data_IF_356383737407
#
_entry.id   IF_356383737407
#
_cell.length_a   1.000
_cell.length_b   1.000
_cell.length_c   1.000
_cell.angle_alpha   90.00
_cell.angle_beta   90.00
_cell.angle_gamma   90.00
#
_symmetry.space_group_name_H-M   'P 1'
#
loop_
_entity.id
_entity.type
_entity.pdbx_description
1 polymer ?
#
# COMPACT_ATOMS: atom_id res chain seq x y z
N UNK A 1 17.46 -10.13 -10.55
CA UNK A 1 18.84 -10.07 -10.22
C UNK A 1 19.40 -9.88 -8.86
N UNK A 2 20.19 -10.26 -8.07
CA UNK A 2 20.98 -8.92 -7.14
C UNK A 2 22.30 -8.88 -7.54
N UNK A 3 22.72 -7.62 -7.49
CA UNK A 3 23.56 -6.81 -8.38
C UNK A 3 24.61 -6.59 -6.66
N UNK A 4 24.33 -6.68 -5.58
CA UNK A 4 24.92 -6.11 -4.72
C UNK A 4 24.41 -5.43 -3.83
N UNK A 5 25.58 -5.67 -2.38
CA UNK A 5 24.81 -4.94 -1.25
C UNK A 5 25.85 -4.19 -0.74
N UNK A 6 25.39 -3.04 0.50
CA UNK A 6 25.97 -2.45 1.29
C UNK A 6 25.74 -2.56 2.76
N UNK A 7 26.70 -2.04 3.63
CA UNK A 7 26.44 -2.27 5.00
C UNK A 7 25.77 -0.65 5.62
N UNK A 8 24.50 -1.05 6.57
CA UNK A 8 24.29 -0.09 7.17
C UNK A 8 23.13 1.15 6.51
N UNK A 9 21.80 1.39 6.52
CA UNK A 9 21.50 -0.23 6.85
C UNK A 9 21.52 -1.17 5.52
N UNK A 10 21.87 -2.59 6.30
CA UNK A 10 21.76 -3.46 5.05
C UNK A 10 20.73 -3.47 3.71
N UNK A 11 21.11 -2.99 2.56
CA UNK A 11 20.44 -2.43 2.09
C UNK A 11 21.27 -3.15 0.01
N UNK A 12 19.86 -4.08 -0.10
CA UNK A 12 20.30 -4.63 -1.48
C UNK A 12 19.85 -4.27 -2.96
N UNK A 13 20.63 -3.82 -4.05
CA UNK A 13 20.40 -3.39 -5.08
C UNK A 13 19.92 -4.89 -5.99
N UNK A 14 18.95 -4.32 -6.24
CA UNK A 14 18.59 -5.31 -7.43
C UNK A 14 17.19 -5.13 -8.89
N UNK A 15 18.62 -5.72 -10.03
CA UNK A 15 17.81 -5.72 -11.09
C UNK A 15 16.39 -6.12 -11.33
N UNK A 16 15.38 -6.06 -11.37
CA UNK A 16 14.22 -6.64 -11.92
C UNK A 16 13.20 -6.36 -12.80
N UNK A 17 13.54 -8.11 -13.65
CA UNK A 17 12.87 -8.28 -15.57
C UNK A 17 11.47 -9.00 -15.29
N UNK A 18 11.48 -9.31 -13.94
CA UNK A 18 10.03 -10.23 -14.51
C UNK A 18 9.10 -9.00 -14.07
N UNK A 19 7.74 -9.44 -14.29
CA UNK A 19 6.16 -8.60 -14.37
C UNK A 19 6.15 -8.56 -12.89
N UNK A 20 6.18 -9.92 -11.85
CA UNK A 20 5.92 -9.75 -10.54
C UNK A 20 6.79 -10.14 -9.66
N UNK A 21 7.22 -9.55 -8.28
CA UNK A 21 8.25 -10.11 -7.41
C UNK A 21 7.42 -9.83 -6.18
N UNK A 22 7.32 -11.18 -5.27
CA UNK A 22 6.99 -10.70 -3.83
C UNK A 22 7.70 -10.94 -2.77
N UNK A 23 7.67 -10.38 -1.97
CA UNK A 23 8.22 -10.60 -0.59
C UNK A 23 7.04 -10.41 0.42
N UNK A 24 7.58 -12.15 1.30
CA UNK A 24 6.76 -12.07 2.82
C UNK A 24 7.50 -11.12 4.00
N UNK A 25 7.03 -10.28 4.91
CA UNK A 25 7.60 -9.73 5.56
C UNK A 25 7.07 -7.96 5.24
N UNK A 26 8.42 -7.51 6.56
CA UNK A 26 8.12 -5.77 6.57
C UNK A 26 9.86 -5.78 5.77
N UNK A 27 9.33 -5.15 4.87
CA UNK A 27 10.81 -4.11 4.25
C UNK A 27 10.54 -2.45 3.72
N UNK A 28 11.14 -1.98 3.26
CA UNK A 28 11.62 -1.12 2.79
C UNK A 28 11.55 -1.15 1.12
N UNK A 29 11.32 -0.83 -0.12
CA UNK A 29 11.16 -0.19 -1.28
C UNK A 29 11.66 1.26 -1.71
N UNK A 30 12.56 1.12 -2.53
CA UNK A 30 12.76 2.45 -2.98
C UNK A 30 12.82 1.80 -4.84
N UNK A 31 12.06 2.76 -5.84
CA UNK A 31 12.47 2.57 -6.93
C UNK A 31 13.68 3.17 -7.22
N UNK A 32 14.75 3.04 -7.93
CA UNK A 32 15.82 4.06 -8.50
C UNK A 32 15.82 4.49 -9.60
N UNK A 33 15.86 3.04 -11.00
CA UNK A 33 15.02 3.59 -12.33
C UNK A 33 13.80 2.44 -12.95
N UNK A 34 13.30 2.77 -13.67
CA UNK A 34 11.94 2.67 -14.45
C UNK A 34 10.78 3.16 -13.03
N UNK A 35 9.95 2.49 -13.46
CA UNK A 35 8.25 2.28 -12.88
C UNK A 35 8.39 0.75 -11.88
N UNK A 36 7.36 0.68 -10.88
CA UNK A 36 7.15 -0.07 -9.95
C UNK A 36 5.99 0.14 -9.36
N UNK A 37 4.95 -0.38 -9.15
CA UNK A 37 3.69 -0.35 -8.78
C UNK A 37 3.65 -1.37 -7.64
N UNK A 38 3.03 -0.90 -6.63
CA UNK A 38 2.45 -2.01 -5.62
C UNK A 38 1.34 -1.83 -5.50
N UNK A 39 0.56 -2.62 -5.28
CA UNK A 39 -0.78 -2.53 -5.68
C UNK A 39 -1.62 -1.23 -5.64
N UNK A 40 -1.49 -1.01 -7.11
CA UNK A 40 -1.82 0.25 -7.73
C UNK A 40 -0.84 1.34 -7.52
N UNK A 41 -0.53 1.74 -6.50
CA UNK A 41 0.47 2.96 -6.09
C UNK A 41 1.58 2.87 -7.15
N UNK A 42 1.95 3.59 -7.99
CA UNK A 42 3.47 3.61 -8.84
C UNK A 42 4.35 4.26 -7.84
N UNK A 43 5.70 3.64 -7.66
CA UNK A 43 6.32 4.23 -6.80
C UNK A 43 7.34 5.73 -7.47
N UNK A 44 7.10 6.66 -6.50
CA UNK A 44 8.00 8.07 -6.92
C UNK A 44 9.53 7.37 -6.97
N UNK A 45 10.16 7.77 -7.75
CA UNK A 45 12.05 7.31 -7.36
C UNK A 45 12.51 7.75 -6.59
N UNK A 46 13.59 7.51 -5.36
CA UNK A 46 14.58 7.90 -5.07
C UNK A 46 13.87 8.14 -3.54
N UNK A 47 12.58 7.54 -3.14
CA UNK A 47 11.72 7.56 -2.06
C UNK A 47 11.58 6.30 -1.35
N UNK A 48 11.68 5.72 -0.32
CA UNK A 48 11.52 4.49 0.57
C UNK A 48 9.90 4.61 0.84
N UNK A 49 9.53 3.57 0.91
CA UNK A 49 8.59 3.45 0.96
C UNK A 49 8.26 2.31 2.09
N UNK A 50 7.58 1.64 2.79
CA UNK A 50 7.42 0.53 3.74
C UNK A 50 6.49 -0.37 3.27
N UNK A 51 6.02 -1.63 3.22
CA UNK A 51 5.88 -2.87 2.71
C UNK A 51 5.72 -3.65 3.76
N UNK A 52 4.51 -4.02 4.26
CA UNK A 52 3.89 -4.96 4.74
C UNK A 52 3.14 -5.92 4.73
N UNK A 53 3.92 -7.49 4.42
CA UNK A 53 3.43 -8.60 3.88
C UNK A 53 3.33 -9.79 4.94
N UNK A 54 2.43 -9.42 5.58
CA UNK A 54 2.33 -10.79 6.75
C UNK A 54 1.81 -12.19 6.08
N UNK A 55 1.69 -12.84 6.80
CA UNK A 55 0.54 -14.15 6.59
C UNK A 55 -0.38 -14.52 6.44
N UNK A 56 -1.13 -13.36 7.68
CA UNK A 56 -2.22 -13.54 7.85
C UNK A 56 -3.23 -12.59 6.68
N UNK A 57 -3.08 -12.14 5.26
CA UNK A 57 -3.16 -11.23 4.13
C UNK A 57 -2.54 -11.78 2.95
N UNK A 58 -3.25 -11.80 2.09
CA UNK A 58 -2.80 -11.73 0.74
C UNK A 58 -1.93 -10.93 0.32
N UNK A 59 -0.47 -11.18 0.12
CA UNK A 59 0.89 -10.34 0.42
C UNK A 59 0.70 -9.70 -1.23
N UNK A 60 1.13 -8.68 -1.19
CA UNK A 60 1.16 -7.56 -2.65
C UNK A 60 2.29 -7.33 -3.43
N UNK A 61 2.10 -8.09 -4.43
CA UNK A 61 2.87 -8.29 -5.80
C UNK A 61 3.45 -6.97 -5.92
N UNK A 62 4.75 -6.65 -6.17
CA UNK A 62 5.38 -5.81 -6.55
C UNK A 62 5.60 -6.31 -8.23
N UNK A 63 5.11 -4.66 -8.87
CA UNK A 63 4.68 -5.36 -10.66
C UNK A 63 5.78 -4.37 -11.06
N UNK A 64 6.40 -4.74 -12.12
CA UNK A 64 7.41 -4.29 -13.03
C UNK A 64 6.24 -3.42 -14.02
N UNK A 65 6.52 -2.02 -14.19
CA UNK A 65 6.47 -1.40 -15.65
C UNK A 65 6.92 -0.69 -16.34
N UNK A 66 7.12 -1.57 -17.41
CA UNK A 66 7.79 -1.10 -18.47
C UNK A 66 7.91 0.69 -18.24
N UNK A 67 8.66 1.05 -18.34
CA UNK A 67 9.02 2.87 -18.53
C UNK A 67 10.35 2.95 -19.46
N UNK A 68 10.47 3.99 -20.32
CA UNK A 68 11.74 4.45 -20.75
C UNK A 68 12.19 5.55 -19.73
N UNK A 69 12.77 5.70 -18.81
CA UNK A 69 13.30 6.62 -17.57
C UNK A 69 14.76 6.79 -18.12
N UNK A 70 15.37 7.82 -18.44
CA UNK A 70 16.74 8.01 -18.58
C UNK A 70 17.36 8.96 -17.15
N UNK A 71 18.23 7.84 -16.78
CA UNK A 71 18.89 8.14 -15.53
C UNK A 71 20.36 8.94 -15.62
N UNK A 72 20.88 9.63 -14.60
CA UNK A 72 22.04 10.27 -14.23
C UNK A 72 23.13 9.53 -13.02
N UNK A 73 23.81 9.72 -13.74
CA UNK A 73 24.98 8.60 -12.30
C UNK A 73 24.89 9.79 -11.19
N UNK A 74 24.70 10.47 -11.09
CA UNK A 74 24.51 11.34 -9.38
C UNK A 74 22.97 11.12 -8.88
N UNK A 75 22.11 10.84 -9.36
CA UNK A 75 20.63 10.10 -8.59
C UNK A 75 21.13 9.23 -8.09
N UNK A 76 22.03 8.07 -9.08
CA UNK A 76 22.09 6.67 -7.67
C UNK A 76 23.45 7.11 -6.99
N UNK A 77 24.58 7.91 -7.11
CA UNK A 77 25.27 7.95 -6.43
C UNK A 77 24.59 8.61 -4.77
N UNK A 78 23.60 9.28 -4.95
CA UNK A 78 22.82 10.00 -3.63
C UNK A 78 22.16 8.68 -2.78
N UNK A 79 21.72 7.66 -3.51
CA UNK A 79 21.42 6.21 -2.59
C UNK A 79 22.35 5.44 -2.63
N UNK A 80 22.84 5.23 -3.53
CA UNK A 80 24.27 4.28 -3.52
C UNK A 80 25.74 4.76 -3.42
N UNK A 81 26.27 4.89 -2.24
CA UNK A 81 27.91 4.97 -1.63
C UNK A 81 28.74 4.14 -2.34
N UNK A 82 28.53 3.12 -2.89
CA UNK A 82 29.27 2.04 -3.43
C UNK A 82 29.69 2.70 -5.19
N UNK A 83 31.02 3.51 -5.08
CA UNK A 83 30.56 3.80 -6.62
C UNK A 83 30.65 2.44 -7.46
N UNK A 84 30.97 1.37 -7.60
CA UNK A 84 30.97 0.36 -8.63
C UNK A 84 30.03 -0.59 -8.25
N UNK A 85 28.93 -0.82 -7.51
CA UNK A 85 27.92 -0.82 -7.14
C UNK A 85 26.79 0.05 -7.95
N UNK A 86 27.05 1.54 -7.99
CA UNK A 86 26.01 2.09 -8.43
C UNK A 86 26.45 1.98 -10.21
N UNK A 87 27.69 2.28 -10.73
CA UNK A 87 28.03 2.46 -11.98
C UNK A 87 27.66 0.77 -12.31
N UNK A 88 27.72 -0.58 -11.31
CA UNK A 88 26.85 -1.79 -11.99
C UNK A 88 25.56 -1.75 -12.31
N UNK A 89 24.76 -0.99 -11.40
CA UNK A 89 23.35 -1.10 -11.58
C UNK A 89 23.17 -0.28 -12.86
N UNK A 90 23.63 0.91 -13.20
CA UNK A 90 23.46 1.93 -14.24
C UNK A 90 23.53 0.69 -15.52
N UNK A 91 24.75 -0.01 -15.90
CA UNK A 91 25.12 -0.39 -16.63
C UNK A 91 24.11 -2.06 -16.72
N UNK A 92 23.63 -2.27 -16.11
CA UNK A 92 22.26 -3.29 -16.12
C UNK A 92 21.14 -2.61 -16.62
N UNK A 93 20.38 -1.76 -16.56
CA UNK A 93 19.65 -0.85 -16.43
C UNK A 93 19.92 -0.39 -17.95
N UNK A 94 20.83 -0.12 -18.15
CA UNK A 94 21.16 0.15 -20.06
C UNK A 94 21.48 -1.12 -21.12
N UNK A 95 21.84 -1.84 -20.54
CA UNK A 95 21.82 -3.20 -21.03
C UNK A 95 20.98 -3.87 -21.47
N UNK A 96 20.34 -4.09 -20.38
CA UNK A 96 19.56 -5.22 -19.87
C UNK A 96 17.80 -4.82 -19.89
N UNK A 97 17.93 -3.66 -20.22
CA UNK A 97 16.73 -3.23 -19.87
C UNK A 97 16.13 -3.29 -17.62
N UNK A 98 14.92 -2.80 -17.54
CA UNK A 98 14.15 -3.16 -16.44
C UNK A 98 14.33 -2.37 -15.54
N UNK A 99 13.92 -2.44 -14.30
CA UNK A 99 13.71 -1.47 -13.08
C UNK A 99 15.28 -1.85 -12.20
N UNK A 100 15.47 -0.92 -11.31
CA UNK A 100 16.80 -0.92 -10.04
C UNK A 100 16.00 -0.63 -9.18
N UNK A 101 15.64 -1.73 -8.03
CA UNK A 101 14.73 -1.92 -6.94
C UNK A 101 16.43 -1.56 -5.66
N UNK A 102 15.99 -0.72 -4.73
CA UNK A 102 16.95 -1.00 -3.30
C UNK A 102 15.56 -1.69 -2.62
N UNK A 103 16.18 -2.62 -2.02
CA UNK A 103 15.38 -3.33 -0.80
C UNK A 103 16.44 -2.63 0.60
N UNK A 104 15.46 -2.73 1.96
CA UNK A 104 16.25 -2.66 2.93
C UNK A 104 15.72 -2.91 4.25
N UNK A 105 15.73 -3.21 4.95
CA UNK A 105 15.27 -3.61 6.50
C UNK A 105 14.14 -2.63 6.96
N UNK A 106 12.94 -2.63 7.41
CA UNK A 106 12.15 -1.77 7.86
C UNK A 106 12.50 -1.65 9.56
N UNK A 107 12.29 -0.55 9.71
CA UNK A 107 13.09 0.35 10.77
C UNK A 107 12.29 -0.08 12.49
N UNK A 108 11.14 -0.35 11.78
CA UNK A 108 10.52 -0.73 13.34
C UNK A 108 10.21 -2.46 13.35
N UNK A 109 10.82 -2.84 12.71
CA UNK A 109 11.16 -5.33 12.63
C UNK A 109 11.72 -4.87 13.61
N UNK A 110 12.55 -4.06 14.43
CA UNK A 110 13.51 -4.19 15.54
C UNK A 110 12.78 -3.52 16.55
N UNK A 111 11.71 -2.65 16.55
CA UNK A 111 10.68 -2.35 17.71
C UNK A 111 10.39 -3.43 18.73
N UNK A 112 10.16 -2.87 19.96
CA UNK A 112 9.66 -3.97 21.00
C UNK A 112 8.54 -4.75 20.83
N UNK A 113 7.62 -3.77 20.32
CA UNK A 113 6.64 -4.20 19.73
C UNK A 113 6.36 -5.18 19.01
N UNK A 114 7.28 -5.41 17.61
CA UNK A 114 7.62 -6.37 16.93
C UNK A 114 7.85 -7.78 17.37
N UNK A 115 9.26 -7.43 18.05
CA UNK A 115 9.76 -8.49 18.69
C UNK A 115 8.95 -9.13 19.59
N UNK A 116 8.02 -8.90 20.61
CA UNK A 116 7.59 -9.11 21.72
C UNK A 116 6.08 -9.76 20.73
N UNK A 117 5.53 -9.15 19.89
CA UNK A 117 4.71 -10.00 18.62
C UNK A 117 4.71 -11.17 17.95
N UNK A 118 6.30 -11.30 17.52
CA UNK A 118 7.15 -12.02 17.12
C UNK A 118 7.27 -13.57 17.69
N UNK A 119 7.76 -12.86 19.24
CA UNK A 119 7.43 -14.58 20.28
C UNK A 119 5.84 -15.13 20.65
N UNK A 120 5.29 -13.98 20.57
CA UNK A 120 3.65 -13.97 21.87
C UNK A 120 2.63 -14.90 20.33
N UNK A 121 2.51 -16.16 21.38
CA UNK A 121 1.75 -17.40 20.87
C UNK A 121 0.65 -17.14 20.09
N UNK A 122 -0.17 -16.15 20.33
CA UNK A 122 -1.05 -15.79 19.49
C UNK A 122 -0.78 -15.24 18.15
N UNK A 123 0.59 -14.33 18.27
CA UNK A 123 1.06 -13.84 16.65
C UNK A 123 1.87 -14.36 16.04
N UNK A 124 2.66 -15.33 16.25
CA UNK A 124 3.74 -15.78 16.12
C UNK A 124 3.65 -16.79 14.62
N UNK A 125 2.38 -17.15 14.47
CA UNK A 125 1.87 -17.73 13.03
C UNK A 125 2.33 -16.29 11.78
N UNK A 126 1.90 -15.10 12.48
CA UNK A 126 2.07 -14.07 11.66
C UNK A 126 3.29 -13.81 10.98
N UNK A 127 3.74 -14.44 11.65
CA UNK A 127 5.94 -14.32 10.99
C UNK A 127 6.83 -15.99 10.78
N UNK A 128 5.64 -16.97 10.56
CA UNK A 128 5.73 -18.16 10.20
C UNK A 128 5.59 -18.66 8.73
N UNK A 129 6.47 -18.99 8.69
CA UNK A 129 7.09 -19.75 7.12
C UNK A 129 5.76 -20.72 6.81
N UNK A 130 4.59 -20.73 6.42
CA UNK A 130 3.66 -21.72 5.95
C UNK A 130 4.45 -21.54 4.55
N UNK A 131 5.03 -21.47 3.91
CA UNK A 131 5.16 -21.42 2.11
C UNK A 131 6.89 -22.29 1.32
N UNK A 132 6.59 -22.96 0.85
CA UNK A 132 7.53 -23.44 -0.35
C UNK A 132 8.69 -22.68 0.05
N UNK A 133 9.54 -22.90 0.28
CA UNK A 133 10.50 -21.33 0.35
C UNK A 133 11.39 -21.82 -1.23
N UNK A 134 11.74 -21.12 -1.93
CA UNK A 134 12.08 -20.98 -3.11
C UNK A 134 14.36 -21.46 -2.65
N UNK A 135 14.17 -22.61 -2.79
CA UNK A 135 15.50 -22.74 -2.41
C UNK A 135 16.76 -22.40 -3.81
N UNK A 136 16.55 -21.00 -4.20
CA UNK A 136 17.85 -20.40 -4.83
C UNK A 136 18.56 -19.87 -3.76
N UNK A 137 19.72 -20.53 -3.78
CA UNK A 137 20.68 -20.26 -2.70
C UNK A 137 21.52 -18.48 -3.28
N UNK A 138 20.80 -17.36 -4.34
CA UNK A 138 21.65 -16.59 -4.45
C UNK A 138 20.19 -15.42 -3.33
N UNK A 139 19.35 -15.68 -3.06
CA UNK A 139 18.56 -14.84 -2.58
C UNK A 139 18.47 -14.89 -0.91
N UNK A 140 18.92 -16.54 -0.16
CA UNK A 140 19.37 -16.63 0.96
C UNK A 140 19.99 -15.75 2.08
N UNK A 141 21.07 -15.02 1.42
CA UNK A 141 21.71 -13.64 2.02
C UNK A 141 20.92 -12.31 2.51
N UNK A 142 20.08 -11.97 1.14
CA UNK A 142 19.51 -11.26 1.65
C UNK A 142 17.72 -11.19 2.46
N UNK A 143 17.33 -12.69 2.53
CA UNK A 143 16.56 -12.92 3.16
C UNK A 143 16.55 -13.21 4.53
N UNK A 144 18.18 -13.56 4.96
CA UNK A 144 18.64 -13.63 6.22
C UNK A 144 19.07 -12.52 6.95
N UNK A 145 19.51 -11.53 6.29
CA UNK A 145 19.39 -10.21 6.31
C UNK A 145 18.44 -9.09 6.75
N UNK A 146 17.71 -9.44 6.00
CA UNK A 146 16.54 -8.16 5.76
C UNK A 146 15.36 -8.73 6.57
N UNK A 147 15.50 -10.36 7.13
CA UNK A 147 14.23 -10.91 7.54
C UNK A 147 13.29 -10.63 7.00
N UNK A 148 13.34 -11.08 5.39
CA UNK A 148 11.81 -11.28 4.24
C UNK A 148 12.29 -12.29 3.94
N UNK A 149 11.05 -12.85 2.85
CA UNK A 149 11.31 -14.12 2.52
C UNK A 149 10.82 -13.80 0.86
N UNK A 150 11.52 -14.17 0.01
CA UNK A 150 10.88 -14.33 -1.51
C UNK A 150 10.11 -15.43 -1.47
N UNK A 151 8.89 -15.36 -2.39
CA UNK A 151 7.71 -16.43 -2.72
C UNK A 151 7.22 -16.53 -4.29
N UNK A 152 6.68 -17.67 -4.39
CA UNK A 152 6.59 -17.74 -5.78
C UNK A 152 5.20 -16.44 -6.29
N UNK A 153 5.08 -15.86 -6.86
CA UNK A 153 4.30 -15.07 -7.47
C UNK A 153 3.23 -15.41 -8.57
N UNK A 154 1.86 -15.32 -7.62
CA UNK A 154 1.06 -16.45 -8.15
C UNK A 154 -0.26 -15.73 -8.05
N UNK A 155 -1.45 -15.78 -8.56
CA UNK A 155 -2.59 -15.29 -8.36
C UNK A 155 -3.37 -15.71 -7.12
N UNK A 156 -2.68 -16.69 -6.63
CA UNK A 156 -2.96 -17.71 -5.73
C UNK A 156 -1.96 -17.31 -4.48
N UNK A 157 -0.87 -16.94 -4.75
CA UNK A 157 0.19 -16.62 -3.28
C UNK A 157 -0.03 -14.81 -3.24
N UNK A 158 -0.32 -14.22 -3.87
CA UNK A 158 -0.07 -12.44 -4.18
C UNK A 158 -1.81 -12.30 -4.69
N UNK A 159 -1.46 -11.12 -4.27
CA UNK A 159 -2.82 -9.54 -4.79
C UNK A 159 -2.20 -9.39 -6.39
N UNK A 160 -2.53 -10.03 -7.54
CA UNK A 160 -2.23 -9.46 -8.52
C UNK A 160 -3.58 -9.01 -8.98
N UNK A 161 -3.93 -7.90 -9.43
CA UNK A 161 -5.60 -7.49 -9.81
C UNK A 161 -5.34 -7.63 -11.35
N UNK A 162 -6.76 -7.95 -11.07
CA UNK A 162 -7.23 -8.78 -12.77
C UNK A 162 -7.22 -7.27 -13.73
N UNK A 163 -7.11 -7.70 -14.88
CA UNK A 163 -7.79 -6.68 -16.42
C UNK A 163 -8.17 -5.58 -15.95
N UNK A 164 -9.54 -6.53 -15.13
CA UNK A 164 -10.68 -6.12 -15.39
C UNK A 164 -10.98 -5.03 -14.33
N UNK A 165 -10.19 -5.46 -12.88
CA UNK A 165 -10.20 -4.48 -12.16
C UNK A 165 -9.19 -3.26 -12.18
N UNK A 166 -8.71 -3.11 -13.00
CA UNK A 166 -7.44 -2.13 -13.09
C UNK A 166 -8.14 -0.98 -13.95
N UNK A 167 -8.97 -1.57 -15.18
CA UNK A 167 -9.88 -0.99 -15.65
C UNK A 167 -11.00 -0.01 -15.54
N UNK A 168 -11.54 -0.88 -14.39
CA UNK A 168 -12.38 -0.32 -14.35
C UNK A 168 -11.87 1.17 -13.27
N UNK A 169 -11.20 0.96 -12.29
CA UNK A 169 -9.84 1.90 -11.44
C UNK A 169 -9.60 2.81 -12.66
N UNK A 170 -8.76 2.75 -13.22
CA UNK A 170 -8.61 3.47 -14.52
C UNK A 170 -9.30 4.29 -15.28
N UNK A 171 -10.77 3.96 -15.45
CA UNK A 171 -12.27 4.52 -15.78
C UNK A 171 -12.59 5.46 -14.51
N UNK A 172 -12.40 5.39 -13.42
CA UNK A 172 -12.95 6.14 -12.37
C UNK A 172 -11.88 7.55 -11.97
N UNK A 173 -10.71 6.88 -12.45
CA UNK A 173 -9.57 8.03 -11.69
C UNK A 173 -10.04 8.92 -13.53
N UNK A 174 -9.84 8.53 -14.50
CA UNK A 174 -9.68 9.57 -15.97
C UNK A 174 -10.88 9.81 -15.84
N UNK A 175 -12.51 9.32 -14.71
CA UNK A 175 -13.61 10.11 -14.71
C UNK A 175 -13.26 11.43 -13.96
N UNK A 176 -12.84 11.04 -12.74
CA UNK A 176 -12.51 11.80 -11.20
C UNK A 176 -11.41 13.27 -12.31
N UNK A 177 -10.51 12.88 -12.81
CA UNK A 177 -9.93 13.82 -13.49
C UNK A 177 -10.01 15.22 -14.61
N UNK A 178 -11.32 14.86 -15.28
CA UNK A 178 -11.91 15.64 -16.51
C UNK A 178 -13.59 16.16 -15.80
N UNK A 179 -13.70 15.83 -14.37
CA UNK A 179 -14.55 16.67 -14.03
C UNK A 179 -14.49 17.65 -13.78
N UNK A 180 -15.70 19.10 -14.23
CA UNK A 180 -15.68 19.99 -13.65
C UNK A 180 -15.54 20.60 -11.98
N UNK A 181 -15.14 22.01 -11.96
CA UNK A 181 -15.16 22.28 -10.47
C UNK A 181 -16.63 22.25 -9.94
N UNK A 182 -17.65 22.67 -10.76
CA UNK A 182 -19.04 22.23 -9.78
C UNK A 182 -19.03 20.47 -9.53
N UNK A 183 -18.20 19.84 -10.14
CA UNK A 183 -18.89 18.11 -9.88
C UNK A 183 -17.99 18.16 -8.64
N UNK A 184 -17.21 18.52 -7.51
CA UNK A 184 -17.04 18.04 -6.68
C UNK A 184 -17.73 18.67 -5.51
N UNK A 185 -17.65 17.81 -4.65
CA UNK A 185 -16.55 16.47 -4.19
C UNK A 185 -17.10 15.07 -5.56
N UNK A 186 -16.13 14.21 -6.03
CA UNK A 186 -16.43 13.41 -6.49
C UNK A 186 -16.38 12.25 -5.37
N UNK A 187 -17.49 11.24 -5.28
CA UNK A 187 -17.87 10.38 -4.90
C UNK A 187 -18.33 9.06 -5.32
N UNK A 188 -16.87 7.72 -4.80
CA UNK A 188 -17.34 6.77 -4.77
C UNK A 188 -17.76 6.10 -3.90
N UNK A 189 -18.55 4.90 -4.09
CA UNK A 189 -19.32 4.35 -2.90
C UNK A 189 -18.93 3.21 -3.27
N UNK A 190 -17.66 1.85 -2.61
CA UNK A 190 -17.60 0.54 -2.90
C UNK A 190 -18.74 -0.56 -2.13
N UNK A 191 -19.91 -0.72 -3.03
CA UNK A 191 -20.43 -1.67 -1.89
C UNK A 191 -20.84 -3.01 -2.61
N UNK A 192 -21.69 -3.88 -2.20
CA UNK A 192 -21.52 -5.23 -2.35
C UNK A 192 -21.47 -6.33 -1.09
N UNK A 193 -21.65 -7.75 -1.09
CA UNK A 193 -21.69 -8.65 0.07
C UNK A 193 -20.34 -8.88 0.59
N UNK A 194 -20.65 -9.34 2.12
CA UNK A 194 -19.02 -9.72 2.35
C UNK A 194 -18.32 -11.31 1.37
N UNK A 195 -17.22 -10.67 1.97
CA UNK A 195 -15.68 -11.28 1.07
C UNK A 195 -15.98 -11.65 -0.39
N UNK A 196 -16.67 -10.43 -0.97
CA UNK A 196 -16.36 -10.36 -2.59
C UNK A 196 -15.29 -9.25 -3.03
N UNK A 197 -14.26 -9.14 -1.83
CA UNK A 197 -13.28 -8.22 -2.47
C UNK A 197 -13.50 -6.72 -2.65
N UNK A 198 -14.41 -6.01 -1.74
CA UNK A 198 -14.79 -4.73 -1.82
C UNK A 198 -13.17 -3.97 -0.96
N UNK A 199 -13.07 -4.33 0.28
CA UNK A 199 -11.89 -3.86 0.75
C UNK A 199 -10.24 -3.90 -0.27
N UNK A 200 -9.82 -4.71 -0.91
CA UNK A 200 -9.08 -5.00 -1.98
C UNK A 200 -9.29 -4.23 -3.14
N UNK A 201 -10.81 -3.61 -3.63
CA UNK A 201 -10.61 -3.25 -4.52
C UNK A 201 -10.38 -1.74 -4.03
N UNK A 202 -10.88 -1.37 -3.21
CA UNK A 202 -11.14 0.32 -2.44
C UNK A 202 -9.78 0.72 -2.09
N UNK A 203 -8.68 0.00 -1.40
CA UNK A 203 -7.25 0.00 -1.51
C UNK A 203 -6.80 0.32 -2.04
N UNK A 204 -6.90 -0.35 -3.56
CA UNK A 204 -6.16 -0.68 -5.02
C UNK A 204 -6.62 0.90 -5.22
N UNK A 205 -7.98 0.95 -5.64
CA UNK A 205 -8.43 2.49 -6.16
C UNK A 205 -7.75 4.00 -5.63
N UNK A 206 -7.50 3.46 -4.08
CA UNK A 206 -7.10 4.46 -3.05
C UNK A 206 -5.33 4.95 -3.55
N UNK A 207 -5.12 3.46 -3.68
CA UNK A 207 -3.74 3.68 -4.26
C UNK A 207 -4.06 4.18 -5.57
N UNK A 208 -4.25 4.47 -6.53
CA UNK A 208 -4.31 4.13 -7.97
C UNK A 208 -4.99 6.15 -7.43
N UNK A 209 -5.71 6.72 -6.44
CA UNK A 209 -5.88 7.57 -6.75
C UNK A 209 -4.76 8.67 -6.27
N UNK A 210 -4.06 7.85 -5.46
CA UNK A 210 -2.90 8.77 -4.80
C UNK A 210 -1.83 9.01 -5.29
N UNK A 211 -1.61 8.83 -6.44
CA UNK A 211 -0.66 8.91 -7.70
C UNK A 211 -0.64 10.18 -8.41
N UNK A 212 -2.22 11.18 -7.81
CA UNK A 212 -2.43 12.46 -8.39
C UNK A 212 -3.07 13.35 -7.69
N UNK A 213 -2.43 12.74 -6.58
CA UNK A 213 -2.79 14.17 -5.33
C UNK A 213 -1.31 14.96 -5.26
N UNK A 214 -2.20 16.46 -5.16
CA UNK A 214 -1.06 17.34 -5.56
C UNK A 214 -1.74 18.89 -4.75
N UNK A 215 -1.44 20.14 -5.13
CA UNK A 215 -1.91 21.46 -4.29
C UNK A 215 -3.27 21.14 -5.00
N UNK A 216 -3.85 20.52 -6.29
CA UNK A 216 -5.07 20.82 -6.69
C UNK A 216 -5.78 19.67 -6.23
N UNK A 217 -5.71 18.65 -5.80
CA UNK A 217 -6.20 17.43 -5.69
C UNK A 217 -5.94 16.77 -4.37
N UNK A 218 -6.66 16.20 -3.58
CA UNK A 218 -7.00 15.66 -2.54
C UNK A 218 -7.99 14.55 -2.45
N UNK A 219 -7.86 13.38 -1.68
CA UNK A 219 -8.47 12.22 -1.32
C UNK A 219 -8.66 12.09 0.53
N UNK A 220 -10.32 11.84 0.40
CA UNK A 220 -11.07 11.46 1.94
C UNK A 220 -11.21 10.01 1.60
N UNK A 221 -10.70 9.29 2.77
CA UNK A 221 -11.48 7.86 2.56
C UNK A 221 -12.84 7.67 4.08
N UNK A 222 -13.48 7.28 3.90
CA UNK A 222 -14.55 7.40 4.69
C UNK A 222 -14.40 5.65 4.65
N UNK A 223 -14.00 5.02 5.99
CA UNK A 223 -14.23 4.31 6.53
C UNK A 223 -16.27 3.66 7.32
N UNK A 224 -16.84 3.29 6.47
CA UNK A 224 -17.96 2.91 6.95
C UNK A 224 -18.37 1.08 7.34
N UNK A 225 -16.93 0.83 7.29
CA UNK A 225 -17.13 -0.83 7.58
C UNK A 225 -16.61 -1.07 8.76
N UNK A 226 -17.75 -1.13 10.25
CA UNK A 226 -17.29 -1.10 11.83
C UNK A 226 -17.31 -2.75 11.70
N UNK A 227 -17.01 -3.66 11.15
CA UNK A 227 -16.59 -4.81 11.19
C UNK A 227 -14.91 -4.90 11.03
N UNK A 228 -14.78 -4.65 10.01
CA UNK A 228 -13.21 -4.63 9.17
C UNK A 228 -12.81 -3.05 9.25
N UNK A 229 -12.39 -2.14 10.22
CA UNK A 229 -11.90 -0.93 9.84
C UNK A 229 -10.44 -0.94 8.81
N UNK A 230 -9.97 -0.27 7.97
CA UNK A 230 -9.05 -0.07 7.66
C UNK A 230 -7.83 0.86 8.21
N UNK A 231 -8.37 1.98 8.86
CA UNK A 231 -7.70 3.08 9.53
C UNK A 231 -8.40 2.90 11.37
N UNK A 232 -8.47 2.28 11.85
CA UNK A 232 -9.08 2.04 13.31
C UNK A 232 -9.54 0.80 14.30
N UNK A 233 -9.78 0.95 15.28
CA UNK A 233 -9.99 -0.73 15.74
C UNK A 233 -11.63 -0.57 15.23
N UNK A 234 -11.97 -2.09 15.31
CA UNK A 234 -13.59 -2.19 14.81
C UNK A 234 -14.40 -1.53 15.86
N UNK A 235 -15.82 -1.53 15.38
CA UNK A 235 -16.75 -0.74 15.68
C UNK A 235 -16.63 1.05 16.25
N UNK A 236 -15.91 1.14 15.07
CA UNK A 236 -15.56 2.33 14.62
C UNK A 236 -15.94 3.09 13.15
N UNK A 237 -16.25 4.36 12.89
CA UNK A 237 -16.42 5.17 11.77
C UNK A 237 -15.79 5.94 11.61
N UNK A 238 -14.92 6.08 10.36
CA UNK A 238 -13.81 7.42 10.41
C UNK A 238 -13.98 7.70 9.29
N UNK A 239 -13.35 9.14 8.59
CA UNK A 239 -12.74 9.28 7.57
C UNK A 239 -11.13 9.80 7.76
N UNK A 240 -10.57 9.86 6.68
CA UNK A 240 -9.03 9.88 6.97
C UNK A 240 -8.56 10.96 5.36
N UNK A 241 -8.07 11.80 5.44
CA UNK A 241 -7.65 12.57 4.27
C UNK A 241 -5.78 11.63 4.14
N UNK A 242 -5.91 11.03 2.85
CA UNK A 242 -4.80 10.29 2.65
C UNK A 242 -3.79 11.33 1.76
N UNK A 243 -2.42 11.26 1.81
CA UNK A 243 -1.06 11.54 1.76
C UNK A 243 -0.19 10.19 1.29
N UNK A 244 -0.51 8.83 1.49
CA UNK A 244 0.83 8.10 1.94
C UNK A 244 -0.30 6.40 1.49
N UNK A 245 0.75 5.80 0.37
CA UNK A 245 0.14 4.83 0.20
C UNK A 245 -0.11 3.52 1.20
N UNK A 246 -1.28 2.94 1.05
CA UNK A 246 -1.82 1.91 1.78
C UNK A 246 -1.09 0.50 1.27
N UNK A 247 0.26 0.00 1.74
CA UNK A 247 1.16 -0.60 0.98
C UNK A 247 1.42 -1.81 2.09
N UNK A 248 0.10 -2.43 3.05
CA UNK A 248 0.07 -3.70 3.58
C UNK A 248 -1.86 -3.63 4.18
N UNK A 249 -1.98 -4.43 5.07
CA UNK A 249 -2.68 -4.99 5.68
C UNK A 249 -3.18 -3.58 6.60
N UNK A 250 -4.66 -3.64 7.23
CA UNK A 250 -5.16 -2.75 7.91
C UNK A 250 -4.52 -1.89 9.33
N UNK A 251 -4.16 -3.21 10.29
CA UNK A 251 -3.19 -2.75 11.09
C UNK A 251 -1.86 -1.83 11.08
N UNK A 252 -0.88 -1.73 9.61
CA UNK A 252 0.03 -1.70 9.18
C UNK A 252 -0.19 -0.03 8.96
N UNK A 253 -1.58 0.68 8.74
CA UNK A 253 -1.96 1.68 8.33
C UNK A 253 -2.94 2.24 9.87
N UNK A 254 -2.75 1.79 10.87
CA UNK A 254 -2.98 2.52 12.00
C UNK A 254 -1.88 3.33 12.61
N UNK A 255 -1.00 4.26 12.57
CA UNK A 255 0.04 5.03 12.94
C UNK A 255 -0.26 5.54 13.78
N UNK A 256 0.79 5.53 15.07
CA UNK A 256 0.77 6.25 16.20
C UNK A 256 0.86 7.63 16.11
N UNK A 257 1.28 8.10 15.17
CA UNK A 257 1.19 9.74 14.58
C UNK A 257 0.84 10.10 13.53
N UNK A 258 -0.47 9.27 13.19
CA UNK A 258 -1.48 9.30 12.21
C UNK A 258 -2.99 9.16 12.72
N UNK A 259 -3.66 9.80 13.60
CA UNK A 259 -5.25 9.59 13.56
C UNK A 259 -5.94 9.88 12.31
N UNK A 260 -6.92 9.11 12.52
CA UNK A 260 -7.99 9.57 11.27
C UNK A 260 -8.51 11.23 11.90
N UNK A 261 -8.82 12.05 11.08
CA UNK A 261 -8.94 13.07 11.20
C UNK A 261 -10.45 13.33 11.86
N UNK A 262 -11.57 12.14 11.87
CA UNK A 262 -12.46 12.14 12.47
C UNK A 262 -13.27 10.36 13.09
N UNK A 263 -13.13 10.04 14.11
CA UNK A 263 -13.89 8.98 14.19
C UNK A 263 -14.80 8.71 15.16
N UNK A 264 -15.62 8.10 15.00
CA UNK A 264 -16.63 8.12 15.90
C UNK A 264 -17.05 6.52 16.23
N UNK A 265 -17.32 6.55 17.71
CA UNK A 265 -17.14 4.79 18.47
C UNK A 265 -18.36 4.27 18.57
N UNK A 266 -19.07 3.49 17.34
CA UNK A 266 -20.31 3.03 17.40
C UNK A 266 -20.40 1.98 18.70
N UNK A 267 -19.96 1.27 18.91
CA UNK A 267 -19.55 0.42 20.04
C UNK A 267 -19.73 -1.18 19.91
N UNK A 268 -19.83 -1.65 18.76
CA UNK A 268 -20.43 -3.06 17.84
C UNK A 268 -19.67 -2.78 16.40
N UNK A 269 -19.78 -3.79 16.29
CA UNK A 269 -19.06 -4.68 14.87
C UNK A 269 -19.84 -5.13 14.11
N UNK A 270 -21.08 -4.75 14.48
CA UNK A 270 -22.14 -5.35 13.22
C UNK A 270 -22.97 -4.46 13.79
N UNK A 271 -23.65 -4.06 12.32
CA UNK A 271 -24.94 -2.57 12.08
C UNK A 271 -26.46 -3.49 12.75
N UNK A 272 -26.25 -5.37 12.44
CA UNK A 272 -27.61 -5.83 12.60
C UNK A 272 -28.42 -5.55 13.98
N UNK A 273 -28.14 -5.00 15.11
CA UNK A 273 -28.85 -5.13 15.94
C UNK A 273 -29.43 -3.41 15.75
N UNK A 274 -29.24 -2.35 15.28
CA UNK A 274 -29.35 -1.04 15.05
C UNK A 274 -29.11 -0.07 13.83
N UNK A 275 -29.67 -0.97 12.69
CA UNK A 275 -29.59 -0.62 11.21
C UNK A 275 -29.90 1.04 11.19
N UNK A 276 -30.75 1.50 11.97
CA UNK A 276 -30.97 3.09 12.03
C UNK A 276 -29.86 3.53 12.78
N UNK A 277 -29.72 3.51 14.01
CA UNK A 277 -28.27 3.62 14.58
C UNK A 277 -26.78 3.80 13.93
N UNK A 278 -26.68 2.66 13.06
CA UNK A 278 -25.58 3.00 12.22
C UNK A 278 -25.57 4.11 11.16
N UNK A 279 -26.78 4.27 10.49
CA UNK A 279 -27.15 5.58 9.76
C UNK A 279 -26.97 6.98 10.13
N UNK A 280 -27.72 6.78 11.83
CA UNK A 280 -27.31 7.63 12.42
C UNK A 280 -25.45 8.34 12.41
N UNK A 281 -24.76 7.26 12.73
CA UNK A 281 -23.30 7.87 12.64
C UNK A 281 -22.59 7.82 11.25
N UNK A 282 -23.23 7.30 10.42
CA UNK A 282 -23.05 8.06 8.83
C UNK A 282 -22.65 8.87 8.53
N UNK A 283 -24.38 9.31 8.95
CA UNK A 283 -24.87 10.41 8.48
C UNK A 283 -24.20 11.69 9.50
N UNK A 284 -23.61 11.75 11.26
CA UNK A 284 -23.02 12.26 11.25
C UNK A 284 -21.77 12.18 11.47
N UNK A 285 -21.12 11.80 11.26
CA UNK A 285 -19.57 11.43 10.44
C UNK A 285 -19.05 12.20 8.89
N UNK A 286 -20.14 12.07 8.14
CA UNK A 286 -20.56 13.44 6.83
C UNK A 286 -20.93 14.59 7.28
N UNK A 287 -21.44 14.68 8.52
CA UNK A 287 -21.73 16.42 8.33
C UNK A 287 -20.60 16.63 9.76
N UNK A 288 -19.39 15.95 10.21
CA UNK A 288 -18.19 16.40 10.62
C UNK A 288 -17.26 16.73 9.17
N UNK A 289 -17.32 16.05 8.31
CA UNK A 289 -16.64 16.29 7.10
C UNK A 289 -17.07 17.52 6.57
N UNK A 290 -18.18 17.78 6.55
CA UNK A 290 -19.08 19.37 5.71
C UNK A 290 -18.03 20.05 6.67
N UNK A 291 -18.04 20.30 7.83
CA UNK A 291 -17.73 21.27 8.49
C UNK A 291 -16.36 21.28 8.69
N UNK A 292 -15.38 20.31 8.46
CA UNK A 292 -14.24 20.50 8.41
C UNK A 292 -13.64 20.98 6.80
N UNK A 293 -14.17 20.61 6.02
CA UNK A 293 -14.10 21.26 4.79
C UNK A 293 -14.37 22.73 4.26
N UNK A 294 -15.11 22.98 5.45
CA UNK A 294 -15.19 24.59 4.72
C UNK A 294 -13.97 25.43 5.40
N UNK A 295 -13.13 25.03 6.31
CA UNK A 295 -12.46 25.49 6.44
C UNK A 295 -10.99 24.97 6.14
N UNK A 296 -10.85 24.60 5.16
CA UNK A 296 -10.08 24.17 4.20
C UNK A 296 -10.02 24.87 2.98
N UNK A 297 -8.55 24.95 1.71
CA UNK A 297 -8.54 25.64 0.74
C UNK A 297 -9.79 24.62 -0.29
N UNK A 298 -10.07 25.46 -1.03
CA UNK A 298 -11.18 24.13 -2.49
C UNK A 298 -10.09 23.30 -3.26
N UNK A 299 -9.70 22.31 -2.81
CA UNK A 299 -8.62 21.67 -3.82
C UNK A 299 -10.50 20.11 -3.97
N UNK A 300 -9.97 19.69 -5.13
CA UNK A 300 -11.26 19.17 -6.04
C UNK A 300 -10.90 17.69 -5.40
N UNK A 301 -11.65 17.48 -4.64
CA UNK A 301 -11.14 16.16 -3.43
C UNK A 301 -11.78 14.74 -4.14
N UNK A 302 -11.64 13.74 -4.24
CA UNK A 302 -12.24 12.68 -4.16
C UNK A 302 -12.51 11.71 -3.30
N UNK A 303 -13.40 11.14 -3.09
CA UNK A 303 -14.37 10.54 -1.53
C UNK A 303 -14.38 9.22 -1.80
N UNK A 304 -13.75 8.24 -1.16
CA UNK A 304 -13.84 6.61 -1.48
C UNK A 304 -14.31 6.32 -0.42
N UNK A 305 -15.84 5.72 -0.15
CA UNK A 305 -16.39 5.38 0.80
C UNK A 305 -16.26 3.74 0.71
N UNK A 306 -15.76 3.05 2.11
CA UNK A 306 -15.78 1.70 2.27
C UNK A 306 -17.05 1.35 2.96
N UNK A 307 -17.80 0.35 2.74
CA UNK A 307 -19.11 -0.14 3.52
C UNK A 307 -19.24 -1.18 3.65
N UNK A 308 -20.22 -1.39 4.69
CA UNK A 308 -20.44 -2.76 5.13
C UNK A 308 -20.64 -3.95 4.27
N UNK A 309 -20.22 -4.84 4.34
CA UNK A 309 -20.88 -6.40 3.60
C UNK A 309 -22.07 -6.29 4.11
N UNK A 310 -23.44 -5.83 3.07
CA UNK A 310 -24.67 -6.26 2.82
C UNK A 310 -24.68 -7.55 2.21
N UNK A 311 -25.33 -8.42 2.79
CA UNK A 311 -26.09 -9.96 1.39
C UNK A 311 -27.49 -10.15 2.32
N UNK A 312 -27.79 -10.33 1.53
CA UNK A 312 -29.55 -10.76 1.61
C UNK A 312 -29.43 -12.41 2.47
#
# INVERSE_FOLDING_TARGET
MILGSFSEPPTYVIHFLDSHLTFLQSFQICSLFGRVRIHGYTLPPLKFYSVYNYSTNSPLAIEFINSKTTISLSDIKSLISDVQLAGNALFNVEKKGGDILLIRQEPNNESLFIKIMREHRSYKNWFLESYNLFEQDKWKQLEQNLYIRLIETTDKTSIIPRPEFVSTADHIINRWLNETVEDFPFVVLVCGEKDMGKSTFIRYLTNRALDHINSKYNLTYFDCDIGQCEFSIGGCLSYVNLDSPLLGPPCSHIKSNSKPDRLLYYGLVSPQTSPVRYLQYVNKLRQLWNIDQKNENQKRSMILINTMGWGT
#
